data_IF_166161542846
#
_entry.id   IF_166161542846
#
_cell.length_a   1.000
_cell.length_b   1.000
_cell.length_c   1.000
_cell.angle_alpha   90.00
_cell.angle_beta   90.00
_cell.angle_gamma   90.00
#
_symmetry.space_group_name_H-M   'P 1'
#
loop_
_entity.id
_entity.type
_entity.pdbx_description
1 polymer ?
#
# COMPACT_ATOMS: atom_id res chain seq x y z
N UNK A 1 9.11 23.03 6.60
CA UNK A 1 7.92 24.01 7.37
C UNK A 1 7.15 24.93 6.92
N UNK A 2 8.08 25.80 5.67
CA UNK A 2 7.61 26.93 5.24
C UNK A 2 6.48 26.89 4.52
N UNK A 3 6.29 25.77 3.65
CA UNK A 3 4.94 25.60 3.27
C UNK A 3 3.64 25.20 4.20
N UNK A 4 3.74 24.80 5.47
CA UNK A 4 2.79 24.86 6.29
C UNK A 4 2.54 26.02 6.86
N UNK A 5 3.38 27.00 7.24
CA UNK A 5 3.55 28.46 7.17
C UNK A 5 2.80 29.09 6.36
N UNK A 6 3.06 29.10 4.92
CA UNK A 6 2.15 29.69 3.60
C UNK A 6 1.05 29.06 3.42
N UNK A 7 0.50 27.67 3.85
CA UNK A 7 -0.95 27.63 4.24
C UNK A 7 -1.72 28.40 5.14
N UNK A 8 -0.88 28.47 6.54
CA UNK A 8 -1.81 29.13 7.28
C UNK A 8 -1.84 30.82 7.05
N UNK A 9 -1.26 31.28 6.13
CA UNK A 9 -1.66 32.60 5.64
C UNK A 9 -2.91 32.76 4.34
N UNK A 10 -3.10 31.86 4.06
CA UNK A 10 -4.10 31.75 3.06
C UNK A 10 -5.25 30.95 3.28
N UNK A 11 -5.20 30.79 5.32
CA UNK A 11 -6.32 30.55 5.97
C UNK A 11 -6.93 28.98 5.38
N UNK A 12 -6.29 28.56 4.62
CA UNK A 12 -5.98 26.96 4.71
C UNK A 12 -5.66 26.28 5.52
N UNK A 13 -6.24 24.85 5.91
CA UNK A 13 -5.76 23.79 6.69
C UNK A 13 -4.80 23.22 6.19
N UNK A 14 -4.00 23.13 7.03
CA UNK A 14 -2.61 22.74 7.60
C UNK A 14 -2.30 21.24 7.90
N UNK A 15 -3.40 20.79 9.13
CA UNK A 15 -3.48 19.61 9.31
C UNK A 15 -2.53 18.40 8.34
N UNK A 16 -1.83 17.59 8.79
CA UNK A 16 -0.85 16.68 8.03
C UNK A 16 -1.98 15.48 8.72
N UNK A 17 -3.00 14.91 7.30
CA UNK A 17 -3.71 13.89 7.79
C UNK A 17 -2.93 12.67 6.91
N UNK A 18 -1.74 12.40 6.52
CA UNK A 18 -1.53 11.72 5.59
C UNK A 18 -0.40 11.88 4.48
N UNK A 19 -0.02 11.06 3.53
CA UNK A 19 0.69 11.29 2.55
C UNK A 19 0.72 10.25 1.29
N UNK A 20 0.87 10.85 -0.09
CA UNK A 20 0.38 10.21 -1.06
C UNK A 20 1.98 9.91 -1.52
N UNK A 21 1.47 8.60 -2.39
CA UNK A 21 2.75 8.27 -3.19
C UNK A 21 2.30 7.17 -4.44
N UNK A 22 2.92 7.76 -5.57
CA UNK A 22 2.70 7.08 -7.33
C UNK A 22 3.58 5.78 -6.89
N UNK A 23 2.59 4.42 -7.49
CA UNK A 23 3.15 3.17 -7.69
C UNK A 23 2.67 3.15 -9.32
N UNK A 24 3.99 2.08 -9.47
CA UNK A 24 3.57 1.35 -10.94
C UNK A 24 2.89 0.07 -11.01
N UNK A 25 2.20 -0.38 -11.28
CA UNK A 25 1.74 -1.89 -11.57
C UNK A 25 1.25 -2.31 -9.97
N UNK A 26 1.07 -1.41 -9.21
CA UNK A 26 0.64 -2.08 -7.76
C UNK A 26 1.26 -2.55 -7.06
N UNK A 27 2.83 -2.41 -7.63
CA UNK A 27 3.66 -2.63 -6.25
C UNK A 27 4.00 -1.73 -5.30
N UNK A 28 3.25 -1.73 -4.48
CA UNK A 28 3.01 -0.76 -3.60
C UNK A 28 3.82 -1.00 -2.33
N UNK A 29 3.69 -1.99 -1.93
CA UNK A 29 3.95 -2.94 -0.29
C UNK A 29 5.44 -3.00 -0.27
N UNK A 30 6.27 -1.93 0.19
CA UNK A 30 7.80 -1.85 0.48
C UNK A 30 7.79 -1.55 2.07
N UNK A 31 8.86 -2.01 2.53
CA UNK A 31 9.29 -1.64 4.12
C UNK A 31 9.31 -0.22 4.33
N UNK A 32 10.16 -0.01 3.62
CA UNK A 32 10.11 1.85 3.68
C UNK A 32 8.55 2.66 3.79
N UNK A 33 7.57 1.68 2.60
CA UNK A 33 6.11 2.63 2.94
C UNK A 33 5.83 1.95 4.45
N UNK A 34 6.04 0.73 4.88
CA UNK A 34 5.50 0.66 6.11
C UNK A 34 5.89 1.02 7.07
N UNK A 35 7.28 1.61 6.93
CA UNK A 35 8.24 2.41 8.55
C UNK A 35 7.60 3.76 8.00
N UNK A 36 7.25 4.18 7.38
CA UNK A 36 6.84 5.67 7.01
C UNK A 36 5.64 5.27 6.99
N UNK A 37 4.49 4.75 6.52
CA UNK A 37 3.11 4.55 7.68
C UNK A 37 3.27 4.25 8.98
N UNK A 38 3.90 3.84 9.65
CA UNK A 38 4.20 3.38 10.98
C UNK A 38 4.40 4.74 11.56
N UNK A 39 5.44 5.55 11.41
CA UNK A 39 5.87 6.83 11.57
C UNK A 39 4.55 7.41 11.84
N UNK A 40 4.08 7.55 10.70
CA UNK A 40 2.88 9.19 10.67
C UNK A 40 1.81 8.69 11.71
N UNK A 41 1.35 7.22 11.16
CA UNK A 41 0.10 6.78 12.08
C UNK A 41 0.57 6.88 13.60
N UNK A 42 2.35 6.72 14.56
CA UNK A 42 2.24 6.83 15.52
C UNK A 42 2.03 7.97 16.03
N UNK A 43 2.02 9.10 14.93
CA UNK A 43 2.14 10.72 15.61
C UNK A 43 0.83 11.40 14.85
N UNK A 44 -0.28 10.65 14.35
CA UNK A 44 -1.53 10.97 14.11
C UNK A 44 -2.45 9.65 13.76
N UNK A 45 -3.55 9.34 14.60
CA UNK A 45 -3.73 8.06 14.69
C UNK A 45 -4.64 7.96 13.83
N UNK A 46 -4.84 9.09 13.23
CA UNK A 46 -5.88 8.60 11.74
C UNK A 46 -5.08 9.23 10.52
N UNK A 47 -4.09 8.75 10.48
CA UNK A 47 -2.70 9.10 9.04
C UNK A 47 -3.34 8.06 7.97
N UNK A 48 -3.42 7.96 6.30
CA UNK A 48 -4.01 7.46 5.70
C UNK A 48 -2.31 7.67 4.77
N UNK A 49 -2.05 6.66 3.77
CA UNK A 49 -1.63 6.41 2.33
C UNK A 49 -2.67 6.34 1.36
N UNK A 50 -2.57 7.58 0.59
CA UNK A 50 -3.03 7.51 -0.66
C UNK A 50 -2.36 7.01 -2.26
N UNK A 51 -2.28 5.67 -2.53
CA UNK A 51 -1.53 4.98 -3.77
C UNK A 51 -2.61 5.46 -5.06
N UNK A 52 -1.61 6.24 -5.89
CA UNK A 52 -1.63 6.50 -7.42
C UNK A 52 -1.36 5.93 -8.27
N UNK A 53 -2.09 4.92 -8.73
CA UNK A 53 -1.62 4.11 -10.28
C UNK A 53 -1.72 4.95 -11.68
N UNK A 54 -0.55 6.06 -12.23
CA UNK A 54 -1.06 6.76 -12.82
C UNK A 54 -0.78 5.59 -14.47
N UNK A 55 -0.09 4.73 -14.55
CA UNK A 55 -0.24 3.56 -15.34
C UNK A 55 -1.81 2.90 -15.71
N UNK A 56 -2.70 2.88 -14.90
CA UNK A 56 -4.07 2.31 -14.72
C UNK A 56 -5.05 3.46 -15.04
N UNK A 57 -4.88 4.58 -14.42
CA UNK A 57 -5.32 5.53 -14.64
C UNK A 57 -5.42 6.40 -16.14
N UNK A 58 -4.36 6.03 -16.68
CA UNK A 58 -4.02 6.36 -17.70
C UNK A 58 -4.56 5.62 -19.25
N UNK A 59 -5.30 4.10 -18.62
CA UNK A 59 -6.32 3.32 -19.42
C UNK A 59 -7.90 3.34 -18.95
N UNK A 60 -8.11 4.19 -18.27
CA UNK A 60 -8.99 5.38 -18.19
C UNK A 60 -9.93 5.20 -16.79
N UNK A 61 -9.54 4.00 -16.07
CA UNK A 61 -10.17 3.85 -14.72
C UNK A 61 -9.43 4.49 -13.75
N UNK A 62 -9.96 5.54 -12.89
CA UNK A 62 -9.24 6.04 -12.09
C UNK A 62 -8.69 5.16 -11.17
N UNK A 63 -7.36 5.50 -10.53
CA UNK A 63 -6.87 3.96 -9.66
C UNK A 63 -6.26 4.75 -8.91
N UNK A 64 -7.45 4.89 -7.63
CA UNK A 64 -7.13 5.37 -6.35
C UNK A 64 -7.59 4.65 -5.39
N UNK A 65 -6.16 4.54 -4.57
CA UNK A 65 -6.38 3.51 -2.87
C UNK A 65 -6.31 4.05 -1.83
N UNK A 66 -7.18 4.29 -0.69
CA UNK A 66 -6.58 4.35 0.20
C UNK A 66 -6.34 3.69 1.08
N UNK A 67 -5.48 3.48 2.27
CA UNK A 67 -5.03 2.11 2.91
C UNK A 67 -4.63 3.27 4.45
N UNK A 68 -5.43 2.06 5.13
CA UNK A 68 -4.54 2.54 6.76
C UNK A 68 -3.81 1.47 7.82
N UNK A 69 -2.94 1.20 8.25
CA UNK A 69 -2.17 0.10 9.10
C UNK A 69 -3.53 -0.27 9.93
N UNK A 70 -3.91 -1.80 10.00
CA UNK A 70 -4.48 -1.80 11.30
C UNK A 70 -4.21 -1.74 12.63
N UNK A 71 -4.87 -1.70 13.59
CA UNK A 71 -4.09 -1.23 14.98
C UNK A 71 -3.49 -2.62 15.69
N UNK A 72 -3.37 -3.67 15.20
CA UNK A 72 -3.22 -4.87 15.82
C UNK A 72 -1.53 -4.93 15.09
N UNK A 73 -1.39 -4.49 13.92
CA UNK A 73 0.01 -4.31 13.57
C UNK A 73 0.83 -3.44 14.05
N UNK A 74 0.24 -2.17 14.24
CA UNK A 74 0.55 -0.76 15.13
C UNK A 74 1.43 -1.17 16.32
N UNK A 75 0.77 -2.24 17.11
CA UNK A 75 0.96 -2.84 18.47
C UNK A 75 2.38 -3.66 18.41
N UNK A 76 2.24 -4.66 17.45
CA UNK A 76 3.97 -5.20 16.88
C UNK A 76 5.07 -3.95 16.91
N UNK A 77 4.29 -3.00 15.60
CA UNK A 77 5.61 -2.23 15.30
C UNK A 77 6.13 -1.88 16.50
N UNK A 78 5.63 -1.44 17.48
CA UNK A 78 5.67 -0.68 18.45
C UNK A 78 6.52 -1.29 19.23
N UNK A 79 6.10 -3.29 19.90
CA UNK A 79 6.62 -3.52 20.34
C UNK A 79 8.11 -3.85 19.79
N UNK A 80 7.95 -4.06 18.81
CA UNK A 80 9.88 -4.34 17.40
C UNK A 80 9.60 -5.68 17.69
N UNK A 81 8.71 -6.45 18.26
CA UNK A 81 8.31 -8.21 18.57
C UNK A 81 8.48 -9.04 16.97
N UNK A 82 9.22 -8.59 15.76
CA UNK A 82 9.09 -9.21 14.57
C UNK A 82 9.44 -10.71 14.90
N UNK A 83 9.29 -11.17 16.22
CA UNK A 83 9.32 -13.10 16.28
C UNK A 83 8.23 -13.90 15.45
N UNK A 84 8.69 -14.90 14.91
CA UNK A 84 7.62 -16.01 14.55
C UNK A 84 6.45 -16.29 15.54
N UNK A 85 7.00 -15.88 16.66
CA UNK A 85 6.04 -16.28 18.04
C UNK A 85 5.30 -15.33 18.31
N UNK A 86 5.62 -14.00 18.14
CA UNK A 86 5.12 -12.53 18.10
C UNK A 86 3.67 -12.75 17.26
N UNK A 87 4.62 -13.13 16.09
CA UNK A 87 3.28 -13.11 14.72
C UNK A 87 2.16 -14.19 15.02
N UNK A 88 2.50 -15.41 15.70
CA UNK A 88 1.69 -16.38 15.80
C UNK A 88 0.44 -16.25 17.04
N UNK A 89 1.33 -15.58 17.81
CA UNK A 89 0.26 -14.98 19.07
C UNK A 89 -0.82 -13.95 18.39
N UNK A 90 -0.44 -12.50 17.59
CA UNK A 90 -1.26 -11.84 17.39
C UNK A 90 -2.08 -12.23 16.16
N UNK A 91 -1.94 -13.20 15.78
CA UNK A 91 -2.78 -14.00 14.29
C UNK A 91 -2.76 -13.05 13.27
N UNK A 92 -1.99 -12.05 12.84
CA UNK A 92 -2.26 -10.91 11.85
C UNK A 92 -2.03 -11.90 10.53
N UNK A 93 -2.80 -12.25 9.75
CA UNK A 93 -3.02 -12.44 8.68
C UNK A 93 -2.71 -11.68 7.51
N UNK A 94 -2.15 -11.73 6.58
CA UNK A 94 -2.31 -10.93 4.82
C UNK A 94 -3.45 -9.96 4.77
N UNK A 95 -4.86 -10.72 5.19
CA UNK A 95 -5.74 -9.74 4.98
C UNK A 95 -6.09 -8.76 6.13
N UNK A 96 -5.19 -8.87 7.16
CA UNK A 96 -5.39 -7.77 8.13
C UNK A 96 -4.24 -6.80 8.22
N UNK A 97 -3.24 -6.84 7.54
CA UNK A 97 -2.16 -5.78 7.24
C UNK A 97 -2.49 -4.24 7.31
N UNK A 98 -3.39 -4.26 5.75
CA UNK A 98 -4.00 -2.90 5.67
C UNK A 98 -5.26 -3.15 5.57
N UNK A 99 -5.95 -1.80 6.03
CA UNK A 99 -7.39 -1.62 5.85
C UNK A 99 -7.48 -0.65 4.64
N UNK A 100 -8.30 -1.03 3.71
CA UNK A 100 -8.51 -0.13 2.41
C UNK A 100 -10.05 0.83 2.80
N UNK A 101 -9.67 2.41 2.70
CA UNK A 101 -10.32 2.98 3.37
C UNK A 101 -11.34 3.53 1.87
N UNK A 102 -12.98 3.46 1.64
CA UNK A 102 -13.53 4.04 0.98
C UNK A 102 -13.48 5.37 0.53
N UNK A 103 -13.35 5.44 -0.69
CA UNK A 103 -12.99 7.23 -1.28
C UNK A 103 -13.86 7.56 -1.54
N UNK A 104 -14.63 8.91 -0.58
CA UNK A 104 -15.58 9.45 -1.69
C UNK A 104 -15.09 11.35 -2.38
N UNK A 105 -15.52 11.22 -3.34
CA UNK A 105 -15.44 12.46 -3.69
C UNK A 105 -16.69 13.15 -3.64
N UNK A 106 -16.14 14.66 -3.08
CA UNK A 106 -17.16 15.27 -2.70
C UNK A 106 -16.79 17.17 -3.25
N UNK A 107 -18.03 17.13 -4.13
CA UNK A 107 -17.19 18.72 -4.53
C UNK A 107 -18.40 19.80 -4.30
N UNK A 108 -17.90 20.66 -3.88
CA UNK A 108 -18.69 22.49 -4.00
C UNK A 108 -19.41 22.63 -4.55
N UNK A 109 -20.83 23.17 -4.29
CA UNK A 109 -21.64 23.99 -5.14
C UNK A 109 -20.55 24.97 -6.26
N UNK A 110 -19.66 25.83 -6.25
CA UNK A 110 -18.96 26.54 -6.67
C UNK A 110 -18.14 25.90 -7.85
N UNK A 111 -17.24 24.50 -7.17
CA UNK A 111 -16.74 23.69 -8.33
C UNK A 111 -17.56 23.15 -9.22
N UNK A 112 -18.60 22.30 -9.04
CA UNK A 112 -19.68 22.28 -10.08
C UNK A 112 -20.24 23.04 -10.66
N UNK A 113 -19.98 24.38 -10.75
CA UNK A 113 -20.48 25.42 -11.38
C UNK A 113 -19.66 25.48 -12.35
N UNK A 114 -18.14 25.80 -11.55
CA UNK A 114 -16.87 25.75 -12.54
C UNK A 114 -16.69 24.78 -13.85
N UNK A 115 -17.01 23.57 -12.86
CA UNK A 115 -17.19 22.65 -13.83
C UNK A 115 -17.84 22.33 -15.04
N UNK A 116 -19.09 22.91 -15.06
CA UNK A 116 -20.12 23.24 -16.65
C UNK A 116 -20.06 24.20 -17.50
N UNK A 117 -18.81 25.27 -16.62
CA UNK A 117 -18.47 25.79 -17.71
C UNK A 117 -16.99 25.77 -18.40
N UNK A 118 -16.46 24.76 -17.85
CA UNK A 118 -15.06 24.25 -18.42
C UNK A 118 -15.79 23.39 -19.16
N UNK A 119 -16.73 22.50 -19.61
CA UNK A 119 -17.43 21.40 -20.38
C UNK A 119 -17.81 22.48 -21.80
N UNK A 120 -18.92 23.45 -21.59
CA UNK A 120 -19.23 24.43 -22.24
C UNK A 120 -17.95 24.61 -23.37
N UNK A 121 -16.56 25.19 -22.39
CA UNK A 121 -15.41 25.94 -22.90
C UNK A 121 -14.83 24.88 -23.22
N UNK A 122 -14.47 23.29 -23.59
CA UNK A 122 -13.92 22.41 -23.94
C UNK A 122 -14.39 21.47 -24.94
N UNK A 123 -14.52 22.22 -26.64
CA UNK A 123 -14.78 21.52 -27.19
C UNK A 123 -14.20 19.65 -27.43
N UNK A 124 -13.54 19.64 -26.84
CA UNK A 124 -13.05 18.01 -26.80
C UNK A 124 -12.56 17.61 -25.76
N UNK A 125 -13.32 16.87 -24.81
CA UNK A 125 -13.17 16.10 -23.91
C UNK A 125 -12.48 14.78 -24.79
N UNK A 126 -11.23 14.83 -24.67
CA UNK A 126 -10.27 13.34 -25.21
C UNK A 126 -10.94 12.33 -23.89
N UNK A 127 -11.92 11.65 -24.61
CA UNK A 127 -12.94 10.44 -23.89
C UNK A 127 -11.70 9.56 -23.46
N UNK A 128 -11.14 9.51 -22.51
CA UNK A 128 -10.19 8.82 -22.02
C UNK A 128 -10.65 6.92 -22.87
N UNK A 129 -10.12 6.23 -23.61
CA UNK A 129 -10.21 5.16 -23.96
C UNK A 129 -10.57 4.07 -23.32
N UNK A 130 -12.01 4.10 -22.33
CA UNK A 130 -12.57 3.13 -21.43
C UNK A 130 -12.51 1.57 -21.97
N UNK A 131 -12.88 1.79 -23.56
CA UNK A 131 -12.90 0.71 -24.07
C UNK A 131 -11.42 -0.32 -25.01
N UNK A 132 -10.33 0.14 -24.42
CA UNK A 132 -9.43 -0.17 -25.39
C UNK A 132 -8.84 -1.06 -24.77
N UNK A 133 -8.85 -2.29 -25.71
CA UNK A 133 -8.79 -3.95 -25.42
C UNK A 133 -7.55 -3.91 -25.83
N UNK A 134 -6.83 -3.09 -25.92
CA UNK A 134 -5.12 -3.53 -26.78
C UNK A 134 -4.01 -3.26 -25.08
N UNK A 135 -4.83 -4.00 -24.22
CA UNK A 135 -4.03 -4.01 -22.84
C UNK A 135 -2.73 -4.87 -22.71
N UNK A 136 -2.48 -5.55 -23.89
CA UNK A 136 -1.22 -6.70 -23.74
C UNK A 136 -0.35 -6.12 -22.88
N UNK A 137 0.31 -5.37 -23.21
CA UNK A 137 1.70 -4.68 -22.68
C UNK A 137 1.99 -4.81 -20.91
N UNK A 138 0.60 -4.13 -20.37
CA UNK A 138 -0.07 -4.16 -18.79
C UNK A 138 0.15 -5.16 -18.33
N UNK A 139 -0.61 -5.99 -19.14
CA UNK A 139 -0.92 -7.52 -18.49
C UNK A 139 -0.01 -8.07 -18.53
N UNK A 140 1.23 -8.03 -19.59
CA UNK A 140 2.74 -8.73 -19.53
C UNK A 140 3.78 -8.14 -18.37
N UNK A 141 3.36 -7.36 -18.15
CA UNK A 141 4.46 -6.27 -17.19
C UNK A 141 3.98 -6.86 -15.62
N UNK A 142 2.37 -6.84 -15.70
CA UNK A 142 2.14 -7.24 -14.53
C UNK A 142 2.27 -8.36 -14.17
N UNK A 143 1.69 -9.77 -15.19
CA UNK A 143 2.53 -10.51 -14.83
C UNK A 143 3.92 -11.61 -15.04
N UNK A 144 4.77 -10.19 -15.33
CA UNK A 144 6.34 -10.66 -15.13
C UNK A 144 6.16 -9.40 -13.58
N UNK A 145 6.07 -8.68 -13.35
CA UNK A 145 6.07 -8.69 -11.76
C UNK A 145 5.60 -9.62 -10.56
N UNK A 146 4.43 -10.08 -11.35
CA UNK A 146 4.22 -11.59 -10.31
C UNK A 146 5.29 -12.85 -10.40
N UNK A 147 5.45 -13.29 -10.77
CA UNK A 147 6.45 -14.03 -11.43
C UNK A 147 7.60 -13.72 -10.56
N UNK A 148 8.50 -12.49 -11.09
CA UNK A 148 9.61 -12.08 -9.80
C UNK A 148 9.05 -12.16 -8.26
N UNK A 149 7.47 -11.64 -7.92
CA UNK A 149 7.34 -12.30 -6.73
C UNK A 149 6.91 -13.93 -6.32
N UNK A 150 6.69 -14.64 -7.08
CA UNK A 150 6.90 -15.60 -7.01
C UNK A 150 7.79 -16.90 -6.57
N UNK A 151 8.76 -15.99 -7.77
CA UNK A 151 10.27 -16.70 -7.24
C UNK A 151 11.06 -16.39 -6.20
N UNK A 152 10.61 -15.30 -5.98
CA UNK A 152 10.80 -14.90 -4.41
C UNK A 152 10.90 -15.81 -3.22
N UNK A 153 9.02 -15.97 -3.27
CA UNK A 153 8.86 -16.41 -2.56
C UNK A 153 8.92 -18.19 -2.31
N UNK A 154 9.06 -18.56 -3.60
CA UNK A 154 10.04 -19.74 -3.75
C UNK A 154 10.96 -20.09 -3.45
N UNK A 155 11.88 -18.74 -3.79
CA UNK A 155 13.58 -19.31 -2.75
C UNK A 155 13.46 -19.17 -0.75
N UNK A 156 12.37 -18.24 -0.62
CA UNK A 156 12.07 -18.09 0.64
C UNK A 156 11.54 -19.31 1.49
N UNK A 157 10.60 -20.29 0.56
CA UNK A 157 10.25 -21.76 0.89
C UNK A 157 11.43 -22.25 0.62
N UNK A 158 12.01 -22.41 0.13
CA UNK A 158 13.30 -23.23 0.00
C UNK A 158 14.09 -22.88 1.11
N UNK A 159 14.61 -21.55 1.61
CA UNK A 159 15.00 -21.74 2.83
C UNK A 159 14.18 -21.91 4.14
N UNK A 160 13.11 -21.84 4.17
CA UNK A 160 12.13 -22.57 5.36
C UNK A 160 12.38 -23.99 5.25
N UNK A 161 11.96 -24.62 4.40
CA UNK A 161 12.27 -26.00 4.37
C UNK A 161 13.85 -26.14 4.66
N UNK A 162 14.51 -25.87 4.34
CA UNK A 162 16.05 -26.11 5.06
C UNK A 162 16.15 -26.21 6.19
N UNK A 163 15.99 -24.87 6.96
CA UNK A 163 15.32 -24.78 8.27
C UNK A 163 14.85 -25.61 8.77
N UNK A 164 13.55 -26.25 8.45
CA UNK A 164 12.85 -26.95 9.29
C UNK A 164 13.61 -28.54 9.23
N UNK A 165 13.80 -29.11 7.63
CA UNK A 165 15.02 -30.13 8.19
C UNK A 165 16.13 -29.62 9.33
N UNK A 166 16.66 -28.67 9.11
CA UNK A 166 17.90 -28.60 10.01
C UNK A 166 17.93 -28.53 11.58
N UNK A 167 16.51 -27.94 11.78
CA UNK A 167 15.56 -28.19 13.16
C UNK A 167 15.27 -29.54 13.54
N UNK A 168 14.78 -30.41 12.81
CA UNK A 168 14.30 -31.47 13.32
C UNK A 168 15.74 -32.54 13.40
N UNK A 169 16.86 -32.28 12.64
CA UNK A 169 18.28 -33.25 12.69
C UNK A 169 18.75 -32.97 13.88
N UNK A 170 18.88 -31.73 14.65
CA UNK A 170 19.44 -30.80 15.63
C UNK A 170 18.41 -31.52 16.65
N UNK A 171 17.36 -31.32 16.65
CA UNK A 171 16.35 -32.34 17.73
C UNK A 171 16.28 -33.65 18.26
N UNK A 172 16.96 -34.15 17.03
CA UNK A 172 16.98 -35.34 17.09
C UNK A 172 18.29 -35.93 16.95
N UNK A 173 19.57 -35.37 17.22
CA UNK A 173 20.62 -35.22 18.32
C UNK A 173 20.90 -34.55 19.49
N UNK A 174 20.16 -33.78 20.18
CA UNK A 174 19.58 -33.55 21.25
C UNK A 174 19.28 -34.56 22.34
N UNK A 175 18.32 -35.30 21.49
CA UNK A 175 17.43 -36.68 21.97
C UNK A 175 18.67 -37.71 21.89
N UNK A 176 19.66 -37.85 21.14
CA UNK A 176 20.16 -39.07 21.82
C UNK A 176 21.77 -38.94 22.67
N UNK A 177 21.70 -37.42 22.72
CA UNK A 177 23.00 -37.65 23.58
C UNK A 177 22.03 -36.91 25.06
N UNK A 178 20.96 -37.10 25.47
CA UNK A 178 20.54 -36.73 27.02
C UNK A 178 20.09 -38.18 27.17
N UNK A 179 20.48 -38.92 26.36
CA UNK A 179 20.11 -41.00 26.91
C UNK A 179 21.50 -41.57 27.20
#
# INVERSE_FOLDING_TARGET
>A
MEMMRSLRHVNIDHLHVGWYQSTYYGSFVSRALLDSQFSYQHAIEESVVLIYDPIKTAQGSLSLKAYRLTPKLMEICKEKDFTPEGLKKANIGFEHMFEEVPIIIKNSHLINVLLWELEDKSTVADKHELLNLSSSNHLEKSLQLLMDRVDDMSQDIVKYNTYSRNLSKQQQQKHQVNL
#
